data_IF_700905224282
#
_entry.id   IF_700905224282
#
_cell.length_a   1.000
_cell.length_b   1.000
_cell.length_c   1.000
_cell.angle_alpha   90.00
_cell.angle_beta   90.00
_cell.angle_gamma   90.00
#
_symmetry.space_group_name_H-M   'P 1'
#
loop_
_entity.id
_entity.type
_entity.pdbx_description
1 polymer ?
#
# COMPACT_ATOMS: atom_id res chain seq x y z
N UNK A 1 6.13 -18.89 8.36
CA UNK A 1 5.14 -20.04 7.79
C UNK A 1 3.79 -19.46 7.27
N UNK A 2 2.54 -18.32 7.98
CA UNK A 2 1.71 -17.81 7.35
C UNK A 2 1.77 -17.65 5.99
N UNK A 3 2.30 -16.51 5.74
CA UNK A 3 2.35 -15.94 4.36
C UNK A 3 2.45 -16.81 2.94
N UNK A 4 2.71 -17.86 3.22
CA UNK A 4 2.97 -18.75 1.80
C UNK A 4 1.70 -19.53 2.03
N UNK A 5 1.55 -20.27 3.48
CA UNK A 5 0.50 -21.41 3.66
C UNK A 5 -0.86 -21.29 2.68
N UNK A 6 -1.37 -19.89 2.30
CA UNK A 6 -2.55 -19.74 1.87
C UNK A 6 -2.35 -19.84 0.19
N UNK A 7 -0.87 -20.62 -0.11
CA UNK A 7 -1.48 -21.26 -1.33
C UNK A 7 -1.65 -22.45 -1.65
N UNK A 8 -1.57 -23.16 -0.50
CA UNK A 8 -1.27 -24.39 -0.40
C UNK A 8 -2.97 -24.80 0.46
N UNK A 9 -3.44 -24.28 1.40
CA UNK A 9 -4.95 -24.40 1.57
C UNK A 9 -5.80 -25.16 1.07
N UNK A 10 -7.19 -25.93 1.06
CA UNK A 10 -8.46 -26.28 0.44
C UNK A 10 -9.05 -24.94 0.74
N UNK A 11 -9.95 -24.62 0.27
CA UNK A 11 -10.89 -23.33 0.09
C UNK A 11 -12.24 -24.09 -0.51
N UNK A 12 -13.34 -24.07 0.05
CA UNK A 12 -15.04 -24.22 -0.24
C UNK A 12 -14.56 -26.15 -1.57
N UNK A 13 -13.69 -26.88 -0.54
CA UNK A 13 -13.57 -28.42 -1.21
C UNK A 13 -12.51 -28.65 -2.55
N UNK A 14 -12.29 -27.40 -3.15
CA UNK A 14 -10.96 -27.12 -4.00
C UNK A 14 -9.94 -26.50 -3.54
N UNK A 15 -8.59 -28.18 -3.83
CA UNK A 15 -7.05 -27.86 -3.41
C UNK A 15 -6.45 -27.24 -3.98
N UNK A 16 -5.77 -26.26 -3.41
CA UNK A 16 -4.81 -25.35 -3.73
C UNK A 16 -5.43 -24.12 -5.90
N UNK A 17 -6.32 -23.84 -4.94
CA UNK A 17 -7.25 -22.65 -5.76
C UNK A 17 -6.33 -21.68 -6.04
N UNK A 18 -5.86 -21.14 -5.11
CA UNK A 18 -4.84 -19.96 -5.77
C UNK A 18 -3.76 -20.48 -6.32
N UNK A 19 -3.14 -21.87 -6.49
CA UNK A 19 -1.92 -21.97 -6.57
C UNK A 19 -2.33 -22.43 -8.34
N UNK A 20 -2.93 -23.05 -8.91
CA UNK A 20 -3.74 -23.37 -10.10
C UNK A 20 -4.62 -21.82 -10.64
N UNK A 21 -5.15 -21.10 -10.39
CA UNK A 21 -5.33 -20.22 -11.22
C UNK A 21 -3.63 -19.27 -11.48
N UNK A 22 -2.72 -19.36 -10.53
CA UNK A 22 -1.53 -18.74 -10.82
C UNK A 22 -0.72 -19.17 -12.19
N UNK A 23 -1.05 -20.80 -12.04
CA UNK A 23 -0.15 -21.92 -13.23
C UNK A 23 -0.83 -21.49 -14.10
N UNK A 24 -2.18 -21.29 -14.19
CA UNK A 24 -2.75 -21.74 -15.50
C UNK A 24 -2.99 -19.77 -16.19
N UNK A 25 -1.94 -19.24 -15.75
CA UNK A 25 -1.44 -17.55 -15.97
C UNK A 25 -0.47 -17.67 -16.12
N UNK A 26 0.62 -18.38 -16.06
CA UNK A 26 1.47 -18.17 -16.45
C UNK A 26 2.49 -18.56 -17.43
N UNK A 27 3.53 -17.51 -17.83
CA UNK A 27 3.67 -17.87 -19.31
C UNK A 27 5.41 -17.28 -19.17
N UNK A 28 6.24 -18.62 -19.85
CA UNK A 28 5.72 -19.57 -20.69
C UNK A 28 5.11 -20.78 -19.52
N UNK A 29 4.36 -21.82 -20.49
CA UNK A 29 4.00 -22.93 -20.38
C UNK A 29 4.96 -23.58 -19.27
N UNK A 30 4.60 -24.08 -18.64
CA UNK A 30 6.01 -24.94 -16.99
C UNK A 30 5.84 -26.70 -18.04
N UNK A 31 6.91 -26.55 -18.82
CA UNK A 31 7.30 -27.95 -19.02
C UNK A 31 7.55 -29.16 -18.90
N UNK A 32 8.86 -29.01 -17.60
CA UNK A 32 9.72 -29.19 -16.71
C UNK A 32 9.52 -29.40 -15.44
N UNK A 33 10.41 -30.22 -14.84
CA UNK A 33 10.15 -30.16 -13.23
C UNK A 33 11.11 -29.07 -12.91
N UNK A 34 12.15 -28.23 -13.58
CA UNK A 34 12.77 -27.22 -14.04
C UNK A 34 11.91 -26.18 -13.43
N UNK A 35 11.32 -26.07 -14.59
CA UNK A 35 10.24 -24.62 -14.47
C UNK A 35 9.54 -24.69 -13.90
N UNK A 36 8.82 -25.82 -13.08
CA UNK A 36 8.18 -25.89 -12.48
C UNK A 36 8.60 -25.56 -10.50
N UNK A 37 9.92 -25.84 -10.32
CA UNK A 37 10.69 -25.35 -9.09
C UNK A 37 10.72 -23.95 -9.37
N UNK A 38 11.34 -23.14 -10.71
CA UNK A 38 11.23 -22.30 -10.83
C UNK A 38 10.09 -21.14 -10.79
N UNK A 39 8.99 -21.53 -10.79
CA UNK A 39 7.43 -21.32 -10.97
C UNK A 39 6.93 -20.93 -9.25
N UNK A 40 7.43 -22.13 -8.62
CA UNK A 40 7.16 -22.32 -7.48
C UNK A 40 8.01 -21.56 -6.41
N UNK A 41 9.36 -21.41 -6.57
CA UNK A 41 9.76 -20.10 -6.27
C UNK A 41 9.64 -18.62 -6.32
N UNK A 42 9.55 -18.49 -7.73
CA UNK A 42 8.96 -17.23 -7.82
C UNK A 42 7.40 -16.45 -7.52
N UNK A 43 6.24 -17.59 -7.41
CA UNK A 43 5.23 -17.06 -6.75
C UNK A 43 5.47 -17.27 -4.90
N UNK A 44 6.51 -18.14 -4.37
CA UNK A 44 6.44 -17.91 -2.84
C UNK A 44 7.30 -16.38 -2.50
N UNK A 45 8.18 -16.25 -3.89
CA UNK A 45 8.72 -15.11 -3.85
C UNK A 45 8.23 -13.49 -4.26
N UNK A 46 7.48 -13.97 -5.07
CA UNK A 46 6.40 -12.92 -5.09
C UNK A 46 5.67 -12.29 -3.83
N UNK A 47 4.91 -13.41 -3.31
CA UNK A 47 4.18 -13.20 -1.93
C UNK A 47 5.37 -12.64 -0.89
N UNK A 48 6.13 -13.03 -0.74
CA UNK A 48 6.99 -12.82 0.00
C UNK A 48 7.49 -11.41 0.30
N UNK A 49 7.82 -11.01 -0.68
CA UNK A 49 7.89 -9.59 -1.35
C UNK A 49 7.38 -8.84 -0.86
N UNK A 50 5.86 -8.89 -1.68
CA UNK A 50 4.59 -7.74 -1.43
C UNK A 50 4.14 -8.25 0.41
N UNK A 51 4.31 -8.98 1.07
CA UNK A 51 4.27 -8.93 2.40
C UNK A 51 4.96 -8.49 3.08
N UNK A 52 6.54 -7.93 2.70
CA UNK A 52 7.70 -7.60 2.94
C UNK A 52 7.42 -5.98 3.03
N UNK A 53 7.03 -5.33 1.71
CA UNK A 53 6.72 -4.32 1.50
C UNK A 53 5.76 -3.69 2.45
N UNK A 54 4.82 -4.73 2.72
CA UNK A 54 3.29 -4.03 3.41
C UNK A 54 3.75 -4.13 4.85
N UNK A 55 4.62 -5.33 5.51
CA UNK A 55 5.26 -5.07 6.65
C UNK A 55 6.32 -4.01 6.94
N UNK A 56 7.01 -3.90 6.33
CA UNK A 56 8.12 -2.50 5.72
C UNK A 56 6.90 -1.08 6.22
N UNK A 57 5.92 -0.99 5.39
CA UNK A 57 4.93 0.40 5.44
C UNK A 57 4.23 0.38 6.78
N UNK A 58 3.63 -0.90 7.22
CA UNK A 58 3.37 -0.61 8.84
C UNK A 58 4.31 -0.07 9.90
N UNK A 59 5.47 -0.60 9.61
CA UNK A 59 6.44 -0.54 10.96
C UNK A 59 7.50 0.89 10.91
N UNK A 60 7.22 1.18 9.67
CA UNK A 60 8.29 2.05 9.28
C UNK A 60 7.96 3.55 8.40
N UNK A 61 6.93 4.67 8.86
CA UNK A 61 6.25 5.34 8.30
C UNK A 61 6.83 6.05 7.02
N UNK A 62 8.64 6.24 6.85
CA UNK A 62 9.12 6.96 6.32
C UNK A 62 9.39 6.05 4.95
N UNK A 63 9.65 5.00 5.15
CA UNK A 63 9.31 3.74 4.39
C UNK A 63 8.06 4.06 3.06
N UNK A 64 6.67 3.68 3.48
CA UNK A 64 5.78 4.46 3.39
C UNK A 64 5.82 5.84 2.53
N UNK A 65 6.15 6.98 2.99
CA UNK A 65 6.55 7.95 2.21
C UNK A 65 7.64 7.86 1.03
N UNK A 66 8.42 7.40 1.31
CA UNK A 66 9.18 7.32 0.36
C UNK A 66 8.54 6.21 -0.92
N UNK A 67 8.35 5.64 -0.62
CA UNK A 67 7.28 4.94 -1.53
C UNK A 67 6.50 5.39 -2.30
N UNK A 68 5.56 6.22 -1.65
CA UNK A 68 4.33 7.16 -2.02
C UNK A 68 5.47 7.99 -2.95
N UNK A 69 6.57 8.82 -3.13
CA UNK A 69 7.13 9.86 -3.57
C UNK A 69 7.87 9.54 -4.44
N UNK A 70 8.25 7.82 -4.78
CA UNK A 70 8.87 7.28 -6.08
C UNK A 70 7.36 7.08 -6.87
N UNK A 71 6.76 6.61 -6.14
CA UNK A 71 5.38 6.76 -6.98
C UNK A 71 4.87 8.12 -8.12
N UNK A 72 4.86 8.86 -7.27
CA UNK A 72 4.16 10.41 -8.01
C UNK A 72 5.52 10.48 -9.21
N UNK A 73 6.98 10.62 -8.42
CA UNK A 73 7.91 11.01 -9.60
C UNK A 73 7.67 9.75 -10.69
N UNK A 74 7.60 8.39 -10.85
CA UNK A 74 7.72 7.41 -11.83
C UNK A 74 6.29 7.75 -12.64
N UNK A 75 5.50 8.41 -12.18
CA UNK A 75 3.93 8.82 -13.12
C UNK A 75 4.14 10.32 -13.59
N UNK A 76 5.19 11.02 -13.59
CA UNK A 76 5.39 12.09 -14.08
C UNK A 76 6.38 11.99 -15.20
N UNK A 77 7.54 11.22 -14.88
CA UNK A 77 8.41 10.78 -15.95
C UNK A 77 8.56 9.26 -16.54
N UNK A 78 6.80 9.10 -16.42
CA UNK A 78 6.39 8.12 -17.52
C UNK A 78 6.99 6.65 -17.30
N UNK A 79 7.36 6.41 -16.14
CA UNK A 79 8.71 5.33 -15.69
C UNK A 79 7.10 3.78 -15.37
N UNK A 80 7.93 2.73 -15.81
CA UNK A 80 7.40 1.36 -15.72
C UNK A 80 7.25 0.92 -14.49
N UNK A 81 6.72 0.44 -13.69
CA UNK A 81 6.57 -0.93 -12.70
C UNK A 81 6.70 -2.11 -12.93
N UNK A 82 7.81 -2.71 -13.61
CA UNK A 82 7.37 -4.04 -13.74
C UNK A 82 8.06 -5.40 -13.18
N UNK A 83 7.80 -6.37 -13.01
CA UNK A 83 7.64 -7.22 -12.21
C UNK A 83 9.16 -8.24 -13.11
N UNK A 84 10.05 -8.68 -12.30
CA UNK A 84 10.91 -9.55 -13.56
C UNK A 84 11.81 -10.83 -12.02
N UNK A 85 11.63 -11.77 -12.19
CA UNK A 85 12.69 -12.77 -11.01
C UNK A 85 11.47 -12.80 -9.58
N UNK A 86 10.62 -11.74 -9.70
CA UNK A 86 9.39 -12.18 -8.21
C UNK A 86 9.82 -10.84 -7.58
N UNK A 87 10.67 -9.95 -7.79
CA UNK A 87 11.01 -8.28 -7.47
C UNK A 87 10.19 -7.60 -8.52
N UNK A 88 9.52 -6.25 -7.91
CA UNK A 88 9.08 -5.14 -8.41
C UNK A 88 10.30 -3.87 -8.33
N UNK A 89 10.82 -3.39 -9.93
CA UNK A 89 11.63 -2.72 -10.44
C UNK A 89 11.03 -1.83 -11.02
N UNK A 90 11.69 0.26 -10.97
CA UNK A 90 11.02 0.64 -11.75
C UNK A 90 11.25 0.33 -12.80
N UNK A 91 11.49 0.84 -13.89
CA UNK A 91 12.51 0.96 -15.45
C UNK A 91 11.89 1.93 -16.54
N UNK A 92 12.86 2.60 -17.25
CA UNK A 92 12.25 3.11 -18.11
C UNK A 92 11.86 2.64 -19.50
N UNK A 93 11.71 1.00 -19.35
CA UNK A 93 11.14 0.09 -20.47
C UNK A 93 9.88 -0.96 -19.76
N UNK A 94 8.51 -1.09 -20.68
CA UNK A 94 7.44 -1.64 -19.71
C UNK A 94 8.21 -3.33 -19.59
N UNK A 95 9.09 -3.45 -20.06
CA UNK A 95 9.78 -5.28 -20.16
C UNK A 95 10.99 -5.14 -19.94
N UNK A 96 11.46 -6.32 -18.70
CA UNK A 96 13.12 -6.46 -19.10
C UNK A 96 13.58 -7.97 -19.23
N UNK A 97 14.17 -7.96 -20.05
CA UNK A 97 14.45 -8.77 -20.82
C UNK A 97 15.12 -9.80 -20.27
N UNK A 98 15.33 -11.43 -20.30
CA UNK A 98 16.23 -12.15 -19.83
C UNK A 98 17.76 -11.71 -20.50
N UNK A 99 18.47 -12.26 -19.46
CA UNK A 99 19.78 -11.76 -19.38
C UNK A 99 20.60 -10.35 -18.89
N UNK A 100 19.65 -9.56 -19.28
CA UNK A 100 19.89 -8.13 -18.45
C UNK A 100 20.62 -7.88 -17.27
N UNK A 101 21.49 -7.19 -16.53
CA UNK A 101 22.49 -6.98 -16.02
C UNK A 101 21.73 -6.13 -15.15
N UNK A 102 20.99 -6.39 -14.18
CA UNK A 102 20.22 -5.90 -13.04
C UNK A 102 20.95 -4.98 -12.02
N UNK A 103 20.51 -4.30 -11.21
CA UNK A 103 21.39 -3.88 -9.91
C UNK A 103 20.66 -4.52 -8.70
N UNK A 104 21.68 -4.92 -8.26
CA UNK A 104 21.23 -5.83 -6.33
C UNK A 104 20.84 -4.44 -5.21
N UNK A 105 20.15 -4.71 -4.46
CA UNK A 105 20.32 -3.98 -3.47
C UNK A 105 21.85 -3.84 -2.70
N UNK A 106 22.81 -4.33 -2.75
CA UNK A 106 24.19 -3.72 -2.03
C UNK A 106 24.98 -3.02 -3.05
N UNK A 107 24.43 -3.11 -4.70
CA UNK A 107 24.95 -2.30 -5.36
C UNK A 107 24.34 -0.70 -5.34
N UNK A 108 23.01 -1.07 -5.11
CA UNK A 108 22.36 0.24 -4.68
C UNK A 108 22.51 1.21 -3.86
N UNK A 109 22.98 0.42 -2.40
CA UNK A 109 23.26 0.76 -1.83
C UNK A 109 25.09 1.66 -1.51
N UNK A 110 25.69 1.44 -2.96
CA UNK A 110 26.67 1.86 -2.78
C UNK A 110 26.73 3.05 -3.63
N UNK A 111 25.45 3.78 -4.19
CA UNK A 111 25.25 4.68 -4.88
C UNK A 111 25.72 6.34 -4.39
N UNK A 112 25.97 7.39 -5.05
CA UNK A 112 26.87 7.96 -4.52
C UNK A 112 25.35 8.80 -3.73
N UNK A 113 25.62 9.53 -2.55
CA UNK A 113 24.86 10.34 -2.00
C UNK A 113 23.96 11.25 -2.93
N UNK A 114 24.12 12.07 -3.77
CA UNK A 114 24.36 13.78 -4.30
C UNK A 114 22.98 12.88 -5.39
N UNK A 115 23.20 11.88 -5.82
CA UNK A 115 21.99 11.54 -6.70
C UNK A 115 20.75 11.56 -6.41
N UNK A 116 20.58 11.67 -4.85
CA UNK A 116 19.69 11.70 -3.93
C UNK A 116 18.99 12.76 -3.20
N UNK A 117 19.86 13.70 -3.35
CA UNK A 117 20.05 15.14 -3.16
C UNK A 117 18.76 16.18 -3.66
N UNK A 118 18.40 16.10 -4.70
CA UNK A 118 17.34 16.39 -5.79
C UNK A 118 15.81 15.83 -5.74
N UNK A 119 14.92 16.70 -5.38
CA UNK A 119 13.74 16.47 -5.86
C UNK A 119 13.41 15.96 -6.73
N UNK A 120 13.84 15.75 -7.40
CA UNK A 120 13.37 14.79 -9.26
C UNK A 120 14.78 13.92 -8.94
N UNK A 121 15.31 13.30 -7.90
CA UNK A 121 16.15 12.13 -7.86
C UNK A 121 16.15 10.73 -8.77
N UNK A 122 14.93 10.56 -9.18
CA UNK A 122 14.90 9.51 -10.22
C UNK A 122 15.37 9.81 -11.69
N UNK A 123 14.97 11.05 -11.90
CA UNK A 123 15.78 11.49 -13.30
C UNK A 123 17.21 11.48 -13.27
N UNK A 124 17.58 11.97 -12.17
CA UNK A 124 19.32 12.23 -11.80
C UNK A 124 19.84 10.32 -11.60
N UNK A 125 19.09 9.86 -10.72
CA UNK A 125 19.17 8.07 -10.95
C UNK A 125 19.71 7.73 -12.47
N UNK A 126 18.36 7.64 -12.99
CA UNK A 126 18.35 6.93 -14.37
C UNK A 126 19.62 7.66 -15.06
N UNK A 127 19.76 9.10 -15.27
CA UNK A 127 20.63 9.75 -15.76
C UNK A 127 22.10 8.80 -15.73
N UNK A 128 22.37 8.72 -14.08
CA UNK A 128 23.31 8.24 -13.75
C UNK A 128 23.52 6.83 -14.14
N UNK A 129 22.83 5.62 -14.37
CA UNK A 129 22.64 4.36 -14.55
C UNK A 129 22.95 4.53 -16.27
N UNK A 130 22.48 5.64 -16.62
CA UNK A 130 23.26 5.39 -17.92
C UNK A 130 24.14 5.66 -18.71
N UNK A 131 24.77 6.79 -17.80
CA UNK A 131 26.40 7.41 -17.96
C UNK A 131 27.38 6.83 -17.13
N UNK A 132 27.14 6.34 -15.96
CA UNK A 132 28.46 5.87 -14.94
C UNK A 132 28.30 4.32 -15.03
N UNK A 133 27.01 3.86 -15.41
CA UNK A 133 27.08 2.17 -15.20
C UNK A 133 26.66 1.08 -16.29
N UNK A 134 26.83 0.14 -16.10
CA UNK A 134 26.24 -1.19 -17.19
C UNK A 134 25.63 -1.81 -16.66
N UNK A 135 24.63 -0.99 -15.38
CA UNK A 135 23.60 -1.46 -14.99
C UNK A 135 22.63 -1.42 -16.52
N UNK A 136 21.35 -2.31 -16.22
CA UNK A 136 20.63 -2.05 -17.27
C UNK A 136 19.33 -0.94 -16.60
N UNK A 137 18.41 0.09 -17.49
CA UNK A 137 18.21 0.72 -16.77
C UNK A 137 16.60 0.78 -16.03
N UNK A 138 16.85 -0.41 -15.06
CA UNK A 138 15.61 -1.23 -13.82
C UNK A 138 16.25 -0.71 -12.40
N UNK A 139 15.67 -0.44 -11.68
CA UNK A 139 15.88 -0.10 -9.94
C UNK A 139 15.19 -1.29 -8.74
N UNK A 140 15.48 -1.85 -8.24
CA UNK A 140 14.59 -2.08 -6.96
C UNK A 140 13.59 -1.73 -6.50
N UNK A 141 12.78 -1.85 -6.30
CA UNK A 141 11.69 -0.58 -5.71
C UNK A 141 11.79 -0.49 -4.13
N UNK A 142 11.92 -1.38 -4.03
CA UNK A 142 11.73 -1.89 -1.93
C UNK A 142 13.05 -1.42 -2.12
N UNK A 143 14.13 -1.79 -2.82
CA UNK A 143 15.41 -1.35 -2.16
C UNK A 143 15.72 0.03 -2.31
N UNK A 144 14.91 0.49 -3.15
CA UNK A 144 15.29 2.15 -3.25
C UNK A 144 14.75 2.84 -2.08
N UNK A 145 13.14 2.40 -2.40
CA UNK A 145 12.50 2.65 -0.56
C UNK A 145 13.00 3.12 0.42
N UNK A 146 13.67 1.53 0.73
CA UNK A 146 14.62 1.40 2.36
C UNK A 146 15.91 2.84 1.89
N UNK A 147 16.70 2.35 0.68
CA UNK A 147 17.81 3.69 0.48
C UNK A 147 17.37 5.13 0.75
N UNK A 148 16.24 5.64 0.66
CA UNK A 148 15.56 6.97 0.70
C UNK A 148 15.36 6.98 2.10
N UNK A 149 14.71 5.67 2.65
CA UNK A 149 14.40 6.12 4.31
C UNK A 149 15.65 6.20 5.00
N UNK A 150 16.79 5.57 4.75
CA UNK A 150 18.07 5.63 5.59
C UNK A 150 18.52 7.09 5.56
N UNK A 151 18.70 7.88 3.92
CA UNK A 151 18.98 8.84 3.57
C UNK A 151 18.63 10.04 4.61
N UNK A 152 17.16 9.72 4.48
CA UNK A 152 16.52 10.96 5.54
C UNK A 152 16.74 10.89 6.93
N UNK A 153 16.85 9.30 7.55
CA UNK A 153 17.07 9.26 8.70
C UNK A 153 18.53 9.94 8.71
N UNK A 154 19.50 10.18 8.20
CA UNK A 154 20.81 10.76 8.03
C UNK A 154 20.95 11.98 7.90
N UNK A 155 20.10 12.37 7.13
CA UNK A 155 19.72 14.08 6.86
C UNK A 155 18.76 14.91 8.29
N UNK A 156 17.96 13.93 8.75
CA UNK A 156 16.97 13.97 10.05
C UNK A 156 18.18 13.79 10.94
N UNK A 157 19.08 13.15 10.98
CA UNK A 157 19.56 13.09 12.29
C UNK A 157 20.94 14.37 12.79
N UNK A 158 21.11 15.15 11.32
CA UNK A 158 22.11 16.43 10.82
C UNK A 158 21.47 17.15 10.98
N UNK A 159 19.71 17.74 10.89
CA UNK A 159 19.01 18.85 10.80
C UNK A 159 17.61 18.21 11.87
N UNK A 160 17.41 18.76 13.19
CA UNK A 160 16.68 18.34 13.70
C UNK A 160 15.28 19.51 12.92
N UNK A 161 14.59 18.80 12.25
CA UNK A 161 13.23 19.30 11.62
C UNK A 161 11.48 18.88 12.14
N UNK A 162 11.68 19.39 13.21
CA UNK A 162 10.32 18.86 14.54
C UNK A 162 8.98 18.62 13.42
N UNK A 163 8.99 19.69 12.14
CA UNK A 163 7.68 19.71 11.45
C UNK A 163 7.51 18.67 10.49
N UNK A 164 8.27 17.55 10.10
CA UNK A 164 7.34 16.58 9.29
C UNK A 164 6.98 15.81 10.57
N UNK A 165 7.40 15.12 11.23
CA UNK A 165 6.81 14.49 12.60
C UNK A 165 5.34 15.14 13.28
N UNK A 166 5.65 16.42 13.33
CA UNK A 166 4.66 16.90 13.45
C UNK A 166 3.74 16.90 12.69
N UNK A 167 4.05 17.14 10.86
CA UNK A 167 2.60 16.91 10.16
C UNK A 167 2.28 15.83 9.99
N UNK A 168 3.05 14.50 10.53
CA UNK A 168 2.39 12.98 10.69
C UNK A 168 1.46 12.83 11.72
N UNK A 169 2.19 13.12 13.28
CA UNK A 169 1.02 13.53 14.13
C UNK A 169 -0.04 14.16 13.65
N UNK A 170 -0.32 15.34 13.54
CA UNK A 170 -1.13 16.19 13.24
C UNK A 170 -2.07 15.86 11.92
N UNK A 171 -1.56 15.00 10.96
CA UNK A 171 -2.48 14.18 10.06
C UNK A 171 -3.37 13.24 10.74
N UNK A 172 -2.87 12.25 11.89
CA UNK A 172 -3.48 11.31 12.51
C UNK A 172 -4.53 11.58 13.62
N UNK A 173 -3.85 13.23 14.11
CA UNK A 173 -4.73 13.75 15.14
C UNK A 173 -5.74 14.57 14.40
N UNK A 174 -6.04 14.94 13.23
CA UNK A 174 -6.78 15.16 12.24
C UNK A 174 -7.99 14.06 11.75
N UNK A 175 -7.35 12.68 11.52
CA UNK A 175 -8.42 11.60 10.99
C UNK A 175 -8.87 11.21 12.29
N UNK A 176 -8.38 11.25 13.62
CA UNK A 176 -8.94 10.78 14.95
C UNK A 176 -9.87 11.76 15.16
N UNK A 177 -10.31 13.06 14.93
CA UNK A 177 -10.73 14.23 15.19
C UNK A 177 -12.31 13.83 14.15
N UNK A 178 -11.81 13.86 13.02
CA UNK A 178 -12.64 13.34 11.99
C UNK A 178 -13.32 12.37 12.09
N UNK A 179 -13.05 11.28 12.62
CA UNK A 179 -14.25 10.10 13.17
C UNK A 179 -14.61 10.19 14.30
N UNK A 180 -14.21 10.79 15.20
CA UNK A 180 -15.39 11.61 16.66
C UNK A 180 -16.41 12.21 15.93
N UNK A 181 -16.20 12.58 14.50
CA UNK A 181 -17.24 13.82 14.46
C UNK A 181 -18.03 12.78 14.02
N UNK A 182 -18.01 11.93 13.18
CA UNK A 182 -18.50 10.57 12.35
C UNK A 182 -19.34 10.31 13.09
N UNK A 183 -18.66 9.73 14.03
CA UNK A 183 -19.14 8.67 15.42
C UNK A 183 -20.31 9.36 15.85
N UNK A 184 -19.94 10.80 16.32
CA UNK A 184 -21.09 11.15 16.99
C UNK A 184 -22.16 11.70 16.12
N UNK A 185 -22.18 12.35 15.29
CA UNK A 185 -23.19 12.11 14.07
C UNK A 185 -23.82 10.65 13.89
N UNK A 186 -23.55 10.12 13.96
CA UNK A 186 -24.17 8.61 13.38
C UNK A 186 -25.02 7.91 14.99
N UNK A 187 -24.66 8.32 16.32
CA UNK A 187 -24.95 8.48 17.57
C UNK A 187 -26.56 9.76 17.78
N UNK A 188 -26.16 10.77 17.34
CA UNK A 188 -26.97 11.96 17.07
C UNK A 188 -28.05 11.66 15.97
N UNK A 189 -27.58 11.31 15.04
CA UNK A 189 -28.56 11.56 13.68
C UNK A 189 -29.68 10.44 13.48
N UNK A 190 -28.84 8.97 13.79
CA UNK A 190 -29.33 7.88 13.52
C UNK A 190 -29.71 7.11 14.84
N UNK A 191 -28.85 6.92 15.72
CA UNK A 191 -29.54 6.03 17.22
C UNK A 191 -30.61 7.26 17.75
N UNK A 192 -30.05 8.39 18.08
CA UNK A 192 -30.94 9.16 19.40
C UNK A 192 -32.08 9.58 18.37
N UNK A 193 -32.33 9.31 17.17
CA UNK A 193 -33.77 9.20 16.23
C UNK A 193 -34.48 7.92 16.41
N UNK A 194 -34.10 6.74 16.53
CA UNK A 194 -34.33 5.78 16.63
C UNK A 194 -34.15 4.73 15.16
N UNK A 195 -33.53 5.23 14.60
CA UNK A 195 -33.33 4.70 12.94
C UNK A 195 -32.23 3.65 12.77
N UNK A 196 -31.68 3.36 13.49
CA UNK A 196 -30.77 2.01 13.86
C UNK A 196 -31.14 2.03 15.36
N UNK A 197 -30.14 0.20 15.84
CA UNK A 197 -29.99 0.52 17.03
C UNK A 197 -29.14 0.55 17.89
N UNK A 198 -28.51 0.39 18.78
CA UNK A 198 -27.47 0.71 19.44
C UNK A 198 -26.23 -0.58 19.04
N UNK A 199 -26.88 -2.21 18.90
CA UNK A 199 -25.69 -3.11 18.50
C UNK A 199 -25.51 -2.53 16.68
N UNK A 200 -26.73 -1.91 16.13
CA UNK A 200 -26.18 -1.53 14.75
C UNK A 200 -25.22 -0.98 14.66
N UNK A 201 -25.69 0.33 15.34
CA UNK A 201 -24.22 1.07 15.73
C UNK A 201 -23.16 0.82 15.77
N UNK A 202 -22.84 -0.16 16.93
CA UNK A 202 -21.53 -0.38 16.88
C UNK A 202 -20.91 -1.12 15.80
N UNK A 203 -21.66 -1.90 14.81
CA UNK A 203 -21.31 -2.71 13.94
C UNK A 203 -20.19 -1.37 12.50
N UNK A 204 -21.31 0.01 12.32
CA UNK A 204 -20.84 1.40 11.97
C UNK A 204 -19.84 1.61 12.44
N UNK A 205 -19.45 2.03 13.87
CA UNK A 205 -18.56 2.56 14.44
C UNK A 205 -17.18 1.91 14.12
N UNK A 206 -16.88 0.18 14.38
CA UNK A 206 -16.23 -0.81 13.79
C UNK A 206 -15.84 -0.77 12.44
N UNK A 207 -17.22 -0.68 11.52
CA UNK A 207 -16.94 0.19 9.89
C UNK A 207 -16.03 1.14 9.90
N UNK A 208 -16.09 2.32 10.56
CA UNK A 208 -15.54 3.87 10.29
C UNK A 208 -14.12 3.70 11.05
N UNK A 209 -14.06 3.14 12.09
CA UNK A 209 -12.41 2.80 12.49
C UNK A 209 -11.63 2.12 11.79
N UNK A 210 -12.31 0.99 10.78
CA UNK A 210 -11.39 0.68 9.85
C UNK A 210 -11.15 1.57 8.55
N UNK A 211 -12.14 2.23 8.17
CA UNK A 211 -12.00 2.84 7.11
C UNK A 211 -10.94 4.42 7.34
N UNK A 212 -11.36 4.89 8.51
CA UNK A 212 -10.04 5.67 9.18
C UNK A 212 -9.03 5.10 9.29
N UNK A 213 -8.63 3.96 9.76
CA UNK A 213 -7.33 3.17 9.62
C UNK A 213 -6.35 3.07 8.21
N UNK A 214 -7.45 2.86 7.24
CA UNK A 214 -6.96 2.81 5.69
C UNK A 214 -7.12 4.03 5.15
N UNK A 215 -8.01 5.04 5.26
CA UNK A 215 -8.11 6.74 5.05
C UNK A 215 -6.25 6.91 5.32
N UNK A 216 -5.71 6.74 6.98
CA UNK A 216 -4.15 7.14 7.25
C UNK A 216 -3.44 6.51 6.77
N UNK A 217 -3.61 5.41 6.19
CA UNK A 217 -2.82 4.05 5.24
C UNK A 217 -2.99 4.63 3.96
N UNK A 218 -3.40 5.62 3.49
CA UNK A 218 -3.05 5.48 1.77
C UNK A 218 -4.76 5.62 0.77
N UNK A 219 -6.27 5.36 1.39
CA UNK A 219 -7.41 5.20 1.16
C UNK A 219 -7.80 4.34 1.47
N UNK A 220 -9.51 4.37 0.83
CA UNK A 220 -10.12 2.76 1.30
C UNK A 220 -9.93 2.40 0.29
N UNK A 221 -9.46 0.86 0.42
CA UNK A 221 -9.02 -0.03 -0.62
C UNK A 221 -10.23 -1.16 -0.82
N UNK A 222 -11.19 -1.57 0.41
CA UNK A 222 -11.86 -2.62 -0.18
C UNK A 222 -13.40 -1.61 -0.03
N UNK A 223 -14.48 -2.58 -1.43
CA UNK A 223 -15.76 -1.63 -0.79
C UNK A 223 -16.31 -1.32 0.42
N UNK A 224 -17.10 -0.63 1.06
CA UNK A 224 -17.86 -0.21 2.42
C UNK A 224 -18.46 -1.38 3.23
N UNK A 225 -19.34 -1.86 1.91
CA UNK A 225 -19.80 -3.38 1.91
C UNK A 225 -18.89 -4.23 3.04
N UNK A 226 -18.08 -4.60 2.94
CA UNK A 226 -16.67 -5.55 3.12
C UNK A 226 -16.09 -5.04 4.52
N UNK A 227 -16.41 -3.54 5.19
CA UNK A 227 -16.02 -3.29 6.50
C UNK A 227 -16.84 -3.33 6.93
N UNK A 228 -18.38 -3.38 6.83
CA UNK A 228 -19.37 -3.57 8.36
C UNK A 228 -19.53 -4.60 8.08
N UNK A 229 -19.27 -5.92 7.28
CA UNK A 229 -19.34 -7.36 7.04
C UNK A 229 -18.79 -7.90 8.33
N UNK A 230 -17.47 -7.41 8.35
CA UNK A 230 -16.29 -7.75 9.60
C UNK A 230 -17.02 -7.99 10.80
N UNK A 231 -17.95 -7.14 11.36
CA UNK A 231 -18.78 -6.33 12.55
C UNK A 231 -19.72 -7.40 12.33
N UNK A 232 -20.45 -7.49 11.59
CA UNK A 232 -21.98 -8.18 11.15
C UNK A 232 -21.87 -9.88 9.74
N UNK A 233 -21.11 -10.36 10.13
CA UNK A 233 -20.95 -11.66 9.40
C UNK A 233 -22.45 -12.53 8.10
N UNK A 234 -22.94 -12.24 9.00
CA UNK A 234 -24.59 -12.79 8.67
C UNK A 234 -25.08 -11.41 7.53
N UNK A 235 -24.77 -10.45 7.63
CA UNK A 235 -24.86 -9.28 6.45
C UNK A 235 -25.14 -9.44 5.44
N UNK A 236 -26.70 -9.86 3.92
CA UNK A 236 -26.21 -9.86 3.06
C UNK A 236 -26.31 -8.44 2.29
N UNK A 237 -25.73 -8.88 0.96
CA UNK A 237 -25.24 -7.11 0.16
C UNK A 237 -26.87 -6.60 0.28
N UNK A 238 -27.87 -7.13 -0.32
CA UNK A 238 -29.63 -6.93 -0.38
C UNK A 238 -29.71 -6.09 0.55
N UNK A 239 -29.78 -6.34 1.70
CA UNK A 239 -29.89 -6.19 3.31
C UNK A 239 -28.65 -4.69 3.51
N UNK A 240 -27.66 -4.36 3.26
CA UNK A 240 -26.78 -3.68 3.30
C UNK A 240 -27.27 -2.87 2.30
N UNK A 241 -27.19 -3.11 0.77
CA UNK A 241 -27.88 -1.79 0.49
C UNK A 241 -28.86 -0.66 0.51
N UNK A 242 -30.32 -1.82 1.12
CA UNK A 242 -31.17 -1.16 1.54
C UNK A 242 -30.82 -0.50 2.79
N UNK A 243 -30.37 -0.90 3.73
CA UNK A 243 -30.59 -0.21 5.30
C UNK A 243 -29.50 1.00 5.37
N UNK A 244 -27.71 0.17 4.88
CA UNK A 244 -26.87 0.42 5.73
C UNK A 244 -26.09 1.84 4.87
N UNK A 245 -26.00 1.67 3.36
CA UNK A 245 -25.31 2.13 2.01
C UNK A 245 -25.14 3.55 1.76
N UNK A 246 -26.63 4.42 2.53
CA UNK A 246 -26.45 5.69 2.52
C UNK A 246 -26.38 6.22 3.87
N UNK A 247 -26.16 5.26 5.09
CA UNK A 247 -26.07 5.96 6.06
C UNK A 247 -24.43 5.82 6.25
N UNK A 248 -23.46 4.61 5.62
CA UNK A 248 -22.10 4.71 5.52
C UNK A 248 -21.51 5.61 5.05
N UNK A 249 -22.27 5.84 3.42
CA UNK A 249 -21.48 6.59 2.01
C UNK A 249 -21.52 8.14 3.06
N UNK A 250 -22.62 8.67 3.62
CA UNK A 250 -22.49 9.39 4.25
C UNK A 250 -21.79 9.99 5.56
N UNK A 251 -21.70 9.27 6.37
CA UNK A 251 -20.88 9.06 7.54
C UNK A 251 -19.45 9.79 6.77
N UNK A 252 -18.72 8.50 5.90
CA UNK A 252 -17.82 8.70 5.09
C UNK A 252 -17.32 10.11 4.49
N UNK A 253 -18.16 10.65 3.85
CA UNK A 253 -18.48 11.64 3.20
C UNK A 253 -18.21 13.05 4.66
N UNK A 254 -18.80 12.99 5.45
CA UNK A 254 -18.45 13.55 6.64
C UNK A 254 -17.09 14.01 6.76
N UNK A 255 -16.61 12.49 7.58
CA UNK A 255 -15.28 12.32 8.33
C UNK A 255 -14.30 12.75 6.80
N UNK A 256 -14.75 12.72 5.55
CA UNK A 256 -13.34 13.10 4.69
C UNK A 256 -13.69 14.42 4.72
N UNK A 257 -15.00 15.76 4.49
CA UNK A 257 -15.25 16.53 4.71
C UNK A 257 -14.41 17.31 6.06
N UNK A 258 -14.26 16.73 6.78
CA UNK A 258 -14.12 17.49 8.07
C UNK A 258 -13.00 17.44 8.11
N UNK A 259 -12.63 15.77 8.03
CA UNK A 259 -10.65 16.35 7.99
C UNK A 259 -10.45 17.46 6.82
N UNK A 260 -10.63 17.75 5.69
CA UNK A 260 -10.32 18.51 4.57
C UNK A 260 -10.22 20.40 5.59
N UNK A 261 -11.85 20.33 6.34
CA UNK A 261 -11.92 21.49 6.85
C UNK A 261 -11.32 22.08 8.10
N UNK A 262 -10.56 20.88 8.93
CA UNK A 262 -9.80 20.76 9.78
C UNK A 262 -8.65 21.18 9.44
N UNK A 263 -8.21 20.52 8.16
CA UNK A 263 -6.46 21.27 7.14
C UNK A 263 -6.81 22.47 6.46
N UNK A 264 -8.23 22.93 6.62
CA UNK A 264 -7.95 24.16 6.24
C UNK A 264 -8.14 25.39 7.30
N UNK A 265 -8.13 25.43 8.15
CA UNK A 265 -8.45 26.02 9.62
C UNK A 265 -7.06 26.66 10.18
N UNK A 266 -6.22 25.97 10.36
CA UNK A 266 -4.78 25.68 10.84
C UNK A 266 -3.53 26.35 9.91
N UNK A 267 -4.23 26.42 8.75
CA UNK A 267 -3.29 27.68 7.52
C UNK A 267 -3.68 28.90 7.84
#
# INVERSE_FOLDING_TARGET
MEIVTPLFLERNGRKYDRLLAAYNKWEPPISSNSDALFFLHQLIFIRTEHHLSKALGRFDPQYEIALKQINEQCIQLGLYKVRYLGQCYISEFERISPGQKLMDRDKLEQLPYDIFNDDNYLESLFTYLKSETDYFQAVPLNALALRLTKLNTVVQNNIISNDSINEVIYAKELIAGSLDIAIAKLLKSYVAKNKISGEEAEFLIGALKDIAYDIKDGGINIGLYEYIKKYNPELSRDNYKNKYDNILEYLVKIMKQTANDLLLQDR
#
